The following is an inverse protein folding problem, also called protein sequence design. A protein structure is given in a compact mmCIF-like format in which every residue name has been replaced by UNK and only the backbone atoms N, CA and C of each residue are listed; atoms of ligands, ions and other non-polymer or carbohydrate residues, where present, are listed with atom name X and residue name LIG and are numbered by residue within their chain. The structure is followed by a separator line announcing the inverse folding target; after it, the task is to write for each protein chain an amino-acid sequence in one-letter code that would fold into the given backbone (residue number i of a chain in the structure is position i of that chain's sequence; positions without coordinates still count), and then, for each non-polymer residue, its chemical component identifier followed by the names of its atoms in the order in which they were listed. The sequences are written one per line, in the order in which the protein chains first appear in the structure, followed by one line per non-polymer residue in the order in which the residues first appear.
data_IF_471419089234
#
_entry.id   IF_471419089234
#
_cell.length_a   1.000
_cell.length_b   1.000
_cell.length_c   1.000
_cell.angle_alpha   90.00
_cell.angle_beta   90.00
_cell.angle_gamma   90.00
#
_symmetry.space_group_name_H-M   'P 1'
#
loop_
_entity.id
_entity.type
_entity.pdbx_description
1 polymer ?
#
# COMPACT_ATOMS: atom_id res chain seq x y z
N UNK A 1 9.80 4.23 10.29
CA UNK A 1 8.55 3.59 11.10
C UNK A 1 6.80 3.78 11.25
N UNK A 2 5.90 3.02 10.85
CA UNK A 2 4.55 3.54 10.37
C UNK A 2 4.12 2.42 11.42
N UNK A 3 2.63 2.91 11.80
CA UNK A 3 1.88 2.10 12.74
C UNK A 3 0.33 1.67 11.56
N UNK A 4 -0.32 0.66 12.60
CA UNK A 4 -1.41 0.61 12.00
C UNK A 4 -2.12 1.58 11.98
N UNK A 5 -2.46 2.33 13.37
CA UNK A 5 -3.12 3.49 13.45
C UNK A 5 -2.57 4.70 12.73
N UNK A 6 -1.44 4.90 12.24
CA UNK A 6 -1.17 6.19 11.14
C UNK A 6 -1.54 5.63 9.86
N UNK A 7 -1.92 4.36 9.55
CA UNK A 7 -2.21 3.91 8.09
C UNK A 7 -4.16 4.48 8.43
N UNK A 8 -4.61 4.20 9.39
CA UNK A 8 -5.93 4.10 9.50
C UNK A 8 -6.25 5.62 9.82
N UNK A 9 -5.43 6.79 10.29
CA UNK A 9 -5.06 7.97 10.28
C UNK A 9 -5.28 8.35 9.23
N UNK A 10 -4.72 8.08 7.98
CA UNK A 10 -4.32 8.76 6.72
C UNK A 10 -5.08 8.28 5.65
N UNK A 11 -6.19 7.30 5.90
CA UNK A 11 -6.62 7.04 4.76
C UNK A 11 -8.31 7.86 5.63
N UNK A 12 -8.45 7.64 6.67
CA UNK A 12 -9.57 8.60 7.44
C UNK A 12 -9.77 9.82 6.58
N UNK A 13 -8.73 10.35 5.90
CA UNK A 13 -8.32 11.73 5.77
C UNK A 13 -8.75 11.95 4.39
N UNK A 14 -8.93 11.06 3.44
CA UNK A 14 -9.45 10.97 2.33
C UNK A 14 -11.32 10.67 2.16
N UNK A 15 -11.59 11.53 1.50
CA UNK A 15 -13.30 11.31 0.89
C UNK A 15 -13.51 9.94 0.43
N UNK A 16 -14.55 9.36 0.91
CA UNK A 16 -15.63 8.76 0.73
C UNK A 16 -14.35 7.05 0.95
N UNK A 17 -13.50 7.13 2.14
CA UNK A 17 -12.71 5.61 2.30
C UNK A 17 -13.80 5.39 3.66
N UNK A 18 -13.35 3.89 4.05
CA UNK A 18 -13.82 2.79 5.35
C UNK A 18 -13.04 2.41 5.38
N UNK A 19 -13.25 1.50 6.46
CA UNK A 19 -12.58 -0.10 7.10
C UNK A 19 -13.56 -0.86 7.30
N UNK A 20 -14.15 -1.29 6.20
CA UNK A 20 -15.54 -2.48 6.86
C UNK A 20 -14.81 -3.64 7.22
N UNK A 21 -13.88 -3.99 7.74
CA UNK A 21 -12.97 -5.58 8.31
C UNK A 21 -11.94 -4.90 8.82
N UNK A 22 -11.19 -4.72 10.14
CA UNK A 22 -9.97 -4.62 10.66
C UNK A 22 -9.29 -4.47 9.65
N UNK A 23 -8.32 -3.45 9.65
CA UNK A 23 -7.23 -3.12 8.46
C UNK A 23 -7.57 -3.73 7.20
N UNK A 24 -8.40 -3.73 6.48
CA UNK A 24 -9.05 -3.85 5.41
C UNK A 24 -9.91 -2.43 4.87
N UNK A 25 -8.83 -1.50 4.36
CA UNK A 25 -9.67 -0.49 3.57
C UNK A 25 -10.02 -0.24 2.47
N UNK A 26 -11.07 0.62 1.99
CA UNK A 26 -11.80 0.72 0.73
C UNK A 26 -12.29 2.32 0.77
N UNK A 27 -12.20 2.20 -0.40
CA UNK A 27 -12.56 3.71 -1.62
C UNK A 27 -14.13 3.47 -2.30
N UNK A 28 -14.73 3.98 -1.52
CA UNK A 28 -16.47 3.25 -2.12
C UNK A 28 -16.22 1.62 -1.54
N UNK A 29 -16.17 0.95 -2.90
CA UNK A 29 -16.28 -0.54 -2.91
C UNK A 29 -15.06 -0.97 -3.22
N UNK A 30 -13.87 -0.32 -3.97
CA UNK A 30 -12.69 -0.44 -4.54
C UNK A 30 -11.83 -0.72 -2.91
N UNK A 31 -10.42 -1.89 -3.46
CA UNK A 31 -9.92 -1.97 -2.41
C UNK A 31 -8.74 -1.00 -2.40
N UNK A 32 -8.45 -0.45 -1.26
CA UNK A 32 -7.15 0.57 -1.42
C UNK A 32 -6.14 0.13 -0.76
N UNK A 33 -6.15 0.07 0.20
CA UNK A 33 -4.74 -0.83 1.10
C UNK A 33 -5.19 -1.91 2.38
N UNK A 34 -4.57 -2.80 2.68
CA UNK A 34 -5.05 -3.83 3.76
C UNK A 34 -4.02 -4.63 4.25
N UNK A 35 -4.34 -4.88 5.51
CA UNK A 35 -3.19 -6.02 5.97
C UNK A 35 -2.91 -7.42 5.30
N UNK A 36 -1.65 -7.62 5.09
CA UNK A 36 -1.41 -8.87 4.23
C UNK A 36 0.00 -9.63 4.59
N UNK A 37 -0.33 -10.57 5.61
CA UNK A 37 0.91 -11.14 6.32
C UNK A 37 1.35 -12.18 5.43
N UNK A 38 2.70 -12.69 5.29
CA UNK A 38 2.97 -13.49 4.61
C UNK A 38 2.80 -14.86 4.76
N UNK A 39 2.42 -15.53 3.66
CA UNK A 39 2.71 -17.34 4.00
C UNK A 39 3.89 -17.51 4.57
N UNK A 40 3.97 -18.88 4.97
CA UNK A 40 4.98 -19.51 4.77
C UNK A 40 5.76 -19.77 3.87
N UNK A 41 5.21 -20.46 2.54
CA UNK A 41 5.62 -20.34 1.95
C UNK A 41 6.19 -19.14 0.55
N UNK A 42 5.33 -17.97 1.26
CA UNK A 42 6.12 -17.06 0.89
C UNK A 42 7.56 -16.42 1.68
N UNK A 43 7.15 -16.80 2.71
CA UNK A 43 8.62 -16.14 3.64
C UNK A 43 10.21 -17.27 2.92
N UNK A 44 9.65 -18.45 2.84
CA UNK A 44 10.60 -19.39 2.21
C UNK A 44 11.18 -18.65 0.67
N UNK A 45 10.34 -18.42 0.15
CA UNK A 45 10.71 -18.14 -1.39
C UNK A 45 11.19 -16.60 -1.46
N UNK A 46 11.20 -16.11 -0.91
CA UNK A 46 11.88 -14.51 -0.19
C UNK A 46 12.98 -14.61 0.13
N UNK A 47 13.15 -15.29 1.33
CA UNK A 47 14.44 -16.07 1.98
C UNK A 47 15.73 -16.33 0.78
N UNK A 48 14.90 -17.56 -0.01
CA UNK A 48 16.01 -17.73 -0.74
C UNK A 48 16.53 -17.31 -1.86
N UNK A 49 15.45 -15.77 -2.60
CA UNK A 49 16.14 -14.90 -3.18
C UNK A 49 16.37 -13.60 -2.51
N UNK A 50 16.77 -13.39 -1.74
CA UNK A 50 17.37 -12.40 -0.84
C UNK A 50 17.73 -11.94 0.22
N UNK A 51 17.41 -10.74 0.61
CA UNK A 51 17.42 -10.93 2.04
C UNK A 51 16.76 -11.67 3.01
N UNK A 52 16.48 -11.41 3.74
CA UNK A 52 15.05 -12.12 4.61
C UNK A 52 13.89 -11.22 4.94
N UNK A 53 12.98 -11.84 4.83
CA UNK A 53 11.61 -11.19 4.22
C UNK A 53 11.15 -10.45 5.87
N UNK A 54 10.49 -9.47 6.00
CA UNK A 54 10.01 -8.50 6.96
C UNK A 54 9.33 -9.33 7.87
N UNK A 55 9.69 -9.65 9.19
CA UNK A 55 8.94 -9.67 10.63
C UNK A 55 7.34 -9.42 10.89
N UNK A 56 7.73 -8.27 11.04
CA UNK A 56 6.85 -8.03 11.35
C UNK A 56 5.47 -6.88 10.23
N UNK A 57 4.74 -5.83 10.58
CA UNK A 57 3.00 -5.38 10.18
C UNK A 57 3.88 -5.29 8.49
N UNK A 58 2.94 -6.06 7.48
CA UNK A 58 2.77 -5.88 6.05
C UNK A 58 1.68 -5.42 5.64
N UNK A 59 1.90 -4.39 5.22
CA UNK A 59 0.71 -3.14 4.37
C UNK A 59 0.21 -3.96 2.71
N UNK A 60 -0.84 -3.82 1.99
CA UNK A 60 -0.78 -4.24 0.63
C UNK A 60 -1.58 -2.94 0.15
N UNK A 61 -1.04 -1.87 -0.61
CA UNK A 61 -1.77 -1.29 -0.82
C UNK A 61 -1.14 -0.84 -2.69
N UNK A 62 -3.11 -0.62 -3.32
CA UNK A 62 -2.79 -0.26 -4.69
C UNK A 62 -2.21 0.79 -5.29
N UNK A 63 -1.59 0.39 -6.36
CA UNK A 63 -0.67 1.44 -7.00
C UNK A 63 -1.46 1.47 -8.31
N UNK A 64 -1.17 2.38 -9.52
CA UNK A 64 -1.57 2.76 -10.65
C UNK A 64 -1.04 1.64 -12.08
N UNK A 65 -0.20 1.16 -11.77
CA UNK A 65 0.31 -0.09 -12.37
C UNK A 65 1.21 -0.34 -12.26
N UNK A 66 1.74 -1.72 -12.71
CA UNK A 66 2.68 -2.11 -12.40
C UNK A 66 4.19 -1.44 -12.94
N UNK A 67 4.25 -0.65 -13.80
CA UNK A 67 5.21 0.24 -14.02
C UNK A 67 5.97 0.70 -12.33
N UNK A 68 4.74 1.57 -11.52
CA UNK A 68 4.89 2.46 -9.98
C UNK A 68 5.63 1.29 -9.47
N UNK A 69 5.04 0.19 -9.46
CA UNK A 69 4.74 -1.18 -8.25
C UNK A 69 6.59 -1.09 -8.62
N UNK A 70 7.20 -2.36 -9.42
CA UNK A 70 8.54 -1.87 -10.09
C UNK A 70 9.65 -1.18 -9.35
N UNK A 71 9.24 0.39 -9.95
CA UNK A 71 9.64 1.69 -9.74
C UNK A 71 9.84 2.14 -8.01
N UNK A 72 9.03 1.34 -7.29
CA UNK A 72 8.89 1.75 -5.84
C UNK A 72 9.61 0.52 -4.75
N UNK A 73 10.29 -0.56 -5.69
CA UNK A 73 11.00 -1.88 -4.96
C UNK A 73 11.96 -1.16 -5.35
N UNK A 74 12.64 -1.12 -6.87
CA UNK A 74 13.93 -0.47 -7.29
C UNK A 74 14.40 0.85 -6.21
N UNK A 75 13.67 1.26 -6.33
CA UNK A 75 14.22 2.59 -5.37
C UNK A 75 14.45 2.09 -3.72
N UNK A 76 13.55 1.91 -3.21
CA UNK A 76 13.87 1.38 -1.38
C UNK A 76 13.59 -0.39 -1.37
N UNK A 77 13.70 -0.92 -1.57
CA UNK A 77 14.18 -2.49 -1.88
C UNK A 77 13.78 -3.33 -0.54
N UNK A 78 14.18 -2.37 0.98
CA UNK A 78 13.82 -3.12 2.34
C UNK A 78 12.55 -2.19 2.66
N UNK A 79 11.60 -1.37 2.28
CA UNK A 79 10.50 -1.05 2.74
C UNK A 79 9.55 -1.41 1.81
N UNK A 80 9.47 -1.56 -0.03
CA UNK A 80 8.83 -1.90 -0.98
C UNK A 80 9.16 -3.35 -1.41
N UNK A 81 7.71 -4.66 -1.72
CA UNK A 81 8.59 -5.96 -2.39
C UNK A 81 7.11 -6.46 -3.05
N UNK A 82 7.10 -6.99 -3.70
CA UNK A 82 6.16 -8.39 -4.09
C UNK A 82 6.53 -9.83 -3.49
N UNK A 83 5.61 -10.75 -3.77
CA UNK A 83 5.43 -11.87 -4.08
C UNK A 83 4.65 -12.01 -5.74
N UNK A 84 5.05 -13.27 -6.07
CA UNK A 84 4.53 -14.39 -7.36
C UNK A 84 3.02 -14.47 -7.11
N UNK A 85 2.39 -14.18 -6.09
CA UNK A 85 0.96 -13.95 -5.64
C UNK A 85 0.43 -12.90 -6.97
N UNK A 86 1.20 -12.05 -6.09
CA UNK A 86 1.10 -10.49 -6.68
C UNK A 86 0.98 -10.15 -8.35
N UNK A 87 1.69 -11.13 -9.22
CA UNK A 87 2.43 -10.95 -10.54
C UNK A 87 1.33 -10.66 -11.45
N UNK A 88 1.35 -9.83 -12.00
CA UNK A 88 0.70 -8.74 -13.29
C UNK A 88 -0.74 -7.98 -12.20
N UNK A 89 -0.92 -7.92 -11.15
CA UNK A 89 -1.80 -6.98 -10.15
C UNK A 89 -0.93 -5.69 -9.42
N UNK A 90 -1.66 -4.93 -9.79
CA UNK A 90 -1.02 -3.57 -9.21
C UNK A 90 -1.30 -3.14 -7.86
N UNK A 91 -0.44 -3.28 -7.04
CA UNK A 91 -0.51 -3.62 -6.04
C UNK A 91 1.04 -3.94 -5.04
N UNK A 92 1.18 -3.27 -4.16
CA UNK A 92 2.78 -2.92 -3.41
C UNK A 92 2.61 -3.55 -2.22
N UNK A 93 3.90 -4.72 -1.67
CA UNK A 93 3.50 -5.23 -0.24
C UNK A 93 4.71 -4.06 0.60
N UNK A 94 4.30 -3.81 1.59
CA UNK A 94 5.22 -2.65 2.46
C UNK A 94 5.46 -2.81 3.87
N UNK A 95 6.89 -2.46 3.56
CA UNK A 95 7.04 -3.14 5.01
C UNK A 95 7.08 -1.92 6.41
N UNK A 96 6.07 -2.51 7.24
CA UNK A 96 5.70 -1.04 8.15
C UNK A 96 6.34 -0.42 8.85
N UNK A 97 7.57 -1.28 9.51
CA UNK A 97 8.62 -0.95 10.34
C UNK A 97 9.82 -0.35 9.21
N UNK A 98 9.45 0.05 8.07
CA UNK A 98 11.20 0.95 7.53
C UNK A 98 10.47 1.92 7.01
N UNK A 99 8.91 2.35 6.47
CA UNK A 99 8.59 3.15 5.33
C UNK A 99 8.23 4.10 6.68
N UNK A 100 8.84 5.81 6.58
CA UNK A 100 8.00 7.07 7.26
C UNK A 100 6.74 6.84 6.90
N UNK A 101 6.43 8.14 7.82
CA UNK A 101 5.02 8.63 8.05
C UNK A 101 4.48 9.19 6.58
N UNK A 102 5.72 10.13 6.50
CA UNK A 102 5.06 11.15 4.98
C UNK A 102 5.50 10.46 4.13
N UNK A 103 6.01 8.94 3.84
CA UNK A 103 6.28 8.52 2.44
C UNK A 103 4.78 7.12 2.19
N UNK A 104 4.39 6.93 3.46
CA UNK A 104 3.24 6.40 3.98
C UNK A 104 2.07 7.25 3.28
N UNK A 105 2.04 8.57 3.43
CA UNK A 105 1.06 9.29 3.26
C UNK A 105 0.93 9.55 1.72
N UNK A 106 2.01 9.72 1.35
CA UNK A 106 1.88 9.55 0.25
C UNK A 106 1.59 8.98 -0.91
N UNK A 107 2.26 7.25 -0.35
CA UNK A 107 1.50 6.17 -0.99
C UNK A 107 0.30 6.19 -0.99
N UNK A 108 -0.06 6.35 0.22
CA UNK A 108 -1.87 6.07 -0.19
C UNK A 108 -2.50 6.71 -0.56
N UNK A 109 -2.17 8.26 -0.72
CA UNK A 109 -2.94 9.41 -1.29
C UNK A 109 -2.77 8.49 -3.11
N UNK A 110 -1.77 8.51 -3.29
CA UNK A 110 -1.42 8.13 -4.69
C UNK A 110 -2.43 6.97 -4.92
N UNK A 111 -2.66 6.19 -3.90
CA UNK A 111 -3.38 4.60 -4.16
C UNK A 111 -4.91 5.62 -4.53
N UNK A 112 -5.16 6.26 -3.48
CA UNK A 112 -6.89 6.81 -3.39
C UNK A 112 -7.10 7.63 -4.85
N UNK A 113 -5.89 8.23 -5.10
CA UNK A 113 -5.81 8.57 -6.78
C UNK A 113 -6.81 7.83 -8.00
N UNK A 114 -5.87 6.84 -7.56
CA UNK A 114 -5.66 5.71 -8.87
C UNK A 114 -7.74 5.21 -8.43
N UNK A 115 -7.90 4.49 -7.49
CA UNK A 115 -9.52 4.06 -6.91
C UNK A 115 -9.98 4.74 -6.93
N UNK A 116 -10.69 6.23 -6.70
CA UNK A 116 -11.76 7.31 -6.09
C UNK A 116 -12.00 7.47 -7.48
N UNK A 117 -13.66 7.84 -7.04
CA UNK A 117 -13.93 7.99 -8.48
C UNK A 117 -14.03 9.78 -9.16
N UNK A 118 -13.58 9.76 -10.21
CA UNK A 118 -12.75 10.60 -11.05
C UNK A 118 -13.56 12.31 -10.34
N UNK A 119 -14.69 12.41 -10.36
CA UNK A 119 -15.13 13.36 -9.47
C UNK A 119 -14.47 13.76 -8.37
N UNK A 120 -14.03 12.99 -7.14
CA UNK A 120 -13.52 13.48 -5.93
C UNK A 120 -12.29 13.58 -6.20
N UNK A 121 -11.85 12.62 -7.41
CA UNK A 121 -10.38 13.32 -7.38
C UNK A 121 -9.57 14.46 -7.74
N UNK A 122 -10.57 14.92 -8.60
CA UNK A 122 -10.45 16.45 -9.18
C UNK A 122 -10.92 17.59 -8.49
N UNK A 123 -12.18 17.29 -7.27
CA UNK A 123 -11.84 17.93 -6.39
C UNK A 123 -10.69 18.05 -5.15
N UNK A 124 -10.55 17.22 -4.92
CA UNK A 124 -9.11 17.17 -4.27
C UNK A 124 -8.17 17.43 -4.63
N UNK A 125 -7.90 17.43 -6.44
CA UNK A 125 -6.64 18.16 -6.78
C UNK A 125 -6.65 19.66 -7.19
N UNK A 126 -8.10 20.29 -7.01
CA UNK A 126 -8.24 21.44 -7.27
C UNK A 126 -8.46 22.10 -5.72
N UNK A 127 -8.10 21.44 -4.15
CA UNK A 127 -8.28 22.20 -3.32
C UNK A 127 -7.19 22.11 -2.71
N UNK A 128 -5.91 21.11 -3.37
CA UNK A 128 -4.50 21.35 -3.08
C UNK A 128 -3.94 22.36 -3.89
N UNK A 129 -4.22 23.37 -4.79
CA UNK A 129 -3.57 24.07 -5.76
C UNK A 129 -3.52 25.57 -4.62
#
# INVERSE_FOLDING_TARGET
VATWDEVARIVGELALTSEPSPHDWRVGKKLLAWERPLRPSEREALARNGPEPPRGDILGVRVSDEGVKFALIDDEPQTYFTTPHFDGYPAVLVNLAEISVRDLQELITEAWLTQAPRKLVQEFLADSR
#
